data_IF_472277653244
#
_entry.id   IF_472277653244
#
_cell.length_a   1.000
_cell.length_b   1.000
_cell.length_c   1.000
_cell.angle_alpha   90.00
_cell.angle_beta   90.00
_cell.angle_gamma   90.00
#
_symmetry.space_group_name_H-M   'P 1'
#
loop_
_entity.id
_entity.type
_entity.pdbx_description
1 polymer ?
#
# COMPACT_ATOMS: atom_id res chain seq x y z
N UNK A 1 20.05 -10.95 3.89
CA UNK A 1 18.85 -11.56 3.44
C UNK A 1 17.46 -11.26 2.56
N UNK A 2 17.16 -10.08 2.64
CA UNK A 2 15.68 -9.51 1.50
C UNK A 2 15.98 -9.55 0.60
N UNK A 3 16.97 -10.35 -0.41
CA UNK A 3 16.62 -10.28 -1.91
C UNK A 3 16.31 -11.48 -2.24
N UNK A 4 16.87 -12.66 -1.55
CA UNK A 4 16.17 -13.77 -1.91
C UNK A 4 14.85 -14.50 -1.53
N UNK A 5 13.80 -13.92 -0.65
CA UNK A 5 12.45 -13.50 -0.73
C UNK A 5 12.23 -13.59 -1.92
N UNK A 6 12.22 -12.49 -2.89
CA UNK A 6 11.83 -11.92 -4.09
C UNK A 6 11.86 -12.79 -4.78
N UNK A 7 13.17 -13.79 -5.03
CA UNK A 7 13.73 -14.81 -5.98
C UNK A 7 12.73 -16.12 -5.82
N UNK A 8 11.95 -16.02 -4.62
CA UNK A 8 11.60 -17.30 -4.14
C UNK A 8 9.99 -17.10 -4.76
N UNK A 9 8.97 -15.72 -4.53
CA UNK A 9 7.81 -15.32 -5.33
C UNK A 9 8.31 -15.57 -6.75
N UNK A 10 9.28 -15.26 -7.14
CA UNK A 10 9.62 -15.10 -8.84
C UNK A 10 8.93 -16.74 -9.18
N UNK A 11 9.64 -17.46 -8.34
CA UNK A 11 9.88 -18.89 -8.57
C UNK A 11 8.77 -19.68 -8.48
N UNK A 12 8.07 -19.30 -7.45
CA UNK A 12 6.69 -19.29 -6.80
C UNK A 12 5.36 -19.26 -8.28
N UNK A 13 5.68 -18.24 -9.12
CA UNK A 13 4.42 -17.08 -9.67
C UNK A 13 4.93 -17.86 -10.87
N UNK A 14 6.61 -18.52 -11.28
CA UNK A 14 7.03 -19.28 -12.50
C UNK A 14 6.66 -20.89 -12.73
N UNK A 15 6.58 -21.47 -11.27
CA UNK A 15 6.01 -22.56 -11.39
C UNK A 15 4.42 -22.47 -11.50
N UNK A 16 3.77 -21.29 -10.90
CA UNK A 16 2.00 -21.29 -11.62
C UNK A 16 2.18 -21.12 -13.28
N UNK A 17 2.94 -20.52 -13.77
CA UNK A 17 3.23 -20.45 -15.50
C UNK A 17 3.40 -21.68 -16.13
N UNK A 18 4.16 -22.43 -15.34
CA UNK A 18 4.99 -23.46 -15.82
C UNK A 18 3.71 -24.80 -16.11
N UNK A 19 3.04 -25.10 -14.35
CA UNK A 19 1.82 -26.28 -14.28
C UNK A 19 0.50 -25.54 -15.36
N UNK A 20 0.48 -23.64 -15.33
CA UNK A 20 -0.28 -23.54 -16.52
C UNK A 20 -0.34 -24.15 -18.03
N UNK A 21 1.12 -23.91 -18.52
CA UNK A 21 1.30 -24.20 -19.62
C UNK A 21 1.22 -25.82 -20.18
N UNK A 22 1.67 -26.40 -19.24
CA UNK A 22 1.77 -28.55 -19.07
C UNK A 22 -0.02 -28.44 -19.11
N UNK A 23 -0.63 -28.10 -18.09
CA UNK A 23 -2.18 -27.98 -18.31
C UNK A 23 -3.20 -27.85 -19.28
N UNK A 24 -2.21 -26.50 -20.26
CA UNK A 24 -3.01 -26.39 -21.43
C UNK A 24 -2.79 -27.33 -22.14
N UNK A 25 -1.08 -27.76 -22.43
CA UNK A 25 -0.95 -28.87 -23.33
C UNK A 25 -1.69 -30.25 -23.30
N UNK A 26 -2.01 -30.79 -22.06
CA UNK A 26 -2.19 -31.90 -21.77
C UNK A 26 -3.92 -32.32 -21.88
N UNK A 27 -4.53 -31.09 -21.36
CA UNK A 27 -5.96 -31.29 -21.55
C UNK A 27 -6.41 -30.00 -22.67
N UNK A 28 -5.95 -29.44 -23.37
CA UNK A 28 -6.42 -28.94 -24.41
C UNK A 28 -6.98 -27.74 -24.07
N UNK A 29 -6.67 -27.09 -22.74
CA UNK A 29 -7.44 -26.02 -21.81
C UNK A 29 -6.81 -24.85 -22.72
N UNK A 30 -8.25 -23.83 -23.35
CA UNK A 30 -7.76 -22.40 -24.32
C UNK A 30 -7.23 -21.42 -23.29
N UNK A 31 -6.23 -21.39 -23.09
CA UNK A 31 -5.50 -20.11 -22.86
C UNK A 31 -5.98 -18.96 -22.99
N UNK A 32 -6.16 -17.89 -21.68
CA UNK A 32 -7.10 -16.39 -22.08
C UNK A 32 -6.04 -15.47 -22.33
N UNK A 33 -6.34 -13.94 -22.74
CA UNK A 33 -5.46 -12.81 -23.13
C UNK A 33 -4.73 -12.66 -21.86
N UNK A 34 -5.20 -12.67 -20.00
CA UNK A 34 -4.66 -12.23 -19.13
C UNK A 34 -3.49 -13.42 -19.12
N UNK A 35 -3.77 -14.67 -19.63
CA UNK A 35 -2.53 -15.70 -19.27
C UNK A 35 -1.37 -15.41 -20.32
N UNK A 36 -1.43 -14.90 -21.63
CA UNK A 36 -0.59 -14.52 -22.33
C UNK A 36 0.16 -13.08 -22.19
N UNK A 37 -0.64 -12.35 -20.97
CA UNK A 37 -0.24 -11.17 -20.58
C UNK A 37 0.79 -11.48 -19.60
N UNK A 38 0.40 -12.52 -18.33
CA UNK A 38 1.14 -12.76 -17.68
C UNK A 38 2.41 -13.89 -18.22
N UNK A 39 2.65 -14.36 -19.06
CA UNK A 39 3.91 -14.79 -19.87
C UNK A 39 4.72 -13.95 -20.49
N UNK A 40 4.29 -12.38 -20.79
CA UNK A 40 5.29 -11.52 -21.08
C UNK A 40 5.29 -10.90 -20.25
N UNK A 41 4.81 -10.15 -19.15
CA UNK A 41 4.84 -9.39 -18.05
C UNK A 41 6.09 -10.06 -16.70
N UNK A 42 5.59 -11.34 -16.84
CA UNK A 42 6.73 -11.95 -15.76
C UNK A 42 8.28 -12.45 -16.28
N UNK A 43 8.43 -12.53 -17.14
CA UNK A 43 10.14 -12.29 -17.99
C UNK A 43 10.54 -10.78 -18.02
N UNK A 44 9.30 -10.08 -18.18
CA UNK A 44 10.13 -8.72 -18.15
C UNK A 44 10.37 -8.32 -16.86
N UNK A 45 9.39 -8.26 -15.78
CA UNK A 45 9.68 -8.10 -14.59
C UNK A 45 10.36 -8.94 -13.30
N UNK A 46 10.81 -10.47 -14.33
CA UNK A 46 12.08 -10.69 -13.70
C UNK A 46 13.92 -10.15 -14.52
N UNK A 47 13.39 -9.65 -15.72
CA UNK A 47 14.80 -9.00 -16.42
C UNK A 47 14.89 -8.20 -15.92
N UNK A 48 13.90 -6.60 -15.30
CA UNK A 48 13.88 -5.75 -14.85
C UNK A 48 14.78 -6.06 -13.10
N UNK A 49 14.42 -6.89 -12.76
CA UNK A 49 14.43 -7.14 -11.31
C UNK A 49 16.91 -7.31 -11.42
N UNK A 50 16.93 -7.99 -12.49
CA UNK A 50 18.11 -8.62 -12.49
C UNK A 50 18.88 -7.53 -13.04
N UNK A 51 18.74 -6.51 -14.00
CA UNK A 51 19.41 -5.76 -14.76
C UNK A 51 19.37 -4.16 -13.95
N UNK A 52 19.02 -3.65 -13.15
CA UNK A 52 18.43 -2.48 -12.93
C UNK A 52 18.73 -2.15 -11.66
N UNK A 53 19.89 -1.34 -11.25
CA UNK A 53 20.34 -1.11 -9.53
C UNK A 53 19.52 -0.20 -8.77
N UNK A 54 18.30 0.41 -9.89
CA UNK A 54 17.02 1.47 -9.06
C UNK A 54 16.11 0.86 -9.46
N UNK A 55 15.77 -0.33 -11.13
CA UNK A 55 14.65 -1.01 -10.76
C UNK A 55 14.27 -2.20 -10.49
N UNK A 56 15.04 -2.89 -9.47
CA UNK A 56 15.10 -3.84 -8.43
C UNK A 56 13.81 -4.08 -7.53
N UNK A 57 13.29 -2.77 -7.45
CA UNK A 57 12.14 -2.49 -6.12
C UNK A 57 10.84 -2.84 -6.17
N UNK A 58 10.28 -2.66 -7.69
CA UNK A 58 8.94 -2.74 -7.92
C UNK A 58 8.26 -3.96 -8.60
N UNK A 59 9.30 -4.90 -9.35
CA UNK A 59 8.36 -5.57 -10.54
C UNK A 59 7.30 -6.57 -10.43
N UNK A 60 7.81 -7.58 -8.77
CA UNK A 60 7.26 -8.15 -8.86
C UNK A 60 5.81 -7.86 -7.90
N UNK A 61 6.05 -7.02 -6.67
CA UNK A 61 4.94 -6.17 -6.59
C UNK A 61 3.44 -5.49 -7.41
N UNK A 62 3.96 -4.94 -8.61
CA UNK A 62 3.22 -4.84 -9.61
C UNK A 62 2.82 -5.97 -10.18
N UNK A 63 3.27 -6.92 -10.55
CA UNK A 63 2.63 -7.96 -10.69
C UNK A 63 1.58 -8.58 -10.14
N UNK A 64 2.17 -8.98 -9.05
CA UNK A 64 1.20 -9.81 -7.70
C UNK A 64 -0.01 -8.53 -7.58
N UNK A 65 -0.10 -7.15 -7.82
CA UNK A 65 -1.04 -6.44 -8.25
C UNK A 65 -2.08 -6.80 -8.99
N UNK A 66 -1.33 -6.76 -10.36
CA UNK A 66 -2.13 -7.14 -11.91
C UNK A 66 -2.92 -8.13 -11.77
N UNK A 67 -2.28 -9.83 -10.82
CA UNK A 67 -2.93 -10.81 -10.73
C UNK A 67 -4.01 -10.61 -9.38
N UNK A 68 -3.80 -9.86 -8.87
CA UNK A 68 -4.89 -10.01 -7.62
C UNK A 68 -6.26 -9.43 -8.62
N UNK A 69 -5.90 -8.46 -9.15
CA UNK A 69 -7.44 -7.89 -9.97
C UNK A 69 -7.92 -8.66 -11.38
N UNK A 70 -6.91 -9.97 -11.61
CA UNK A 70 -7.00 -10.15 -12.45
C UNK A 70 -6.58 -10.27 -13.91
N UNK A 71 -5.61 -8.79 -13.89
CA UNK A 71 -5.90 -8.29 -15.20
C UNK A 71 -4.57 -9.26 -15.66
N UNK A 72 -3.59 -9.86 -14.90
CA UNK A 72 -2.93 -11.32 -15.70
C UNK A 72 -3.09 -12.26 -14.53
N UNK A 73 -3.11 -13.54 -15.44
CA UNK A 73 -3.56 -14.76 -14.96
C UNK A 73 -2.39 -15.59 -14.95
N UNK A 74 -2.10 -16.14 -13.34
CA UNK A 74 -1.10 -17.42 -13.70
C UNK A 74 -1.38 -18.57 -13.31
N UNK A 75 -3.02 -19.20 -13.71
CA UNK A 75 -3.77 -20.11 -13.43
C UNK A 75 -5.00 -20.42 -14.79
N UNK A 76 -4.93 -21.87 -14.98
CA UNK A 76 -6.10 -21.89 -15.68
C UNK A 76 -7.19 -22.52 -14.81
N UNK A 77 -8.27 -22.05 -15.31
CA UNK A 77 -9.79 -22.34 -14.59
C UNK A 77 -9.94 -21.74 -13.14
N UNK A 78 -8.65 -20.68 -12.64
CA UNK A 78 -9.17 -20.30 -11.39
C UNK A 78 -10.43 -20.42 -11.19
N UNK A 79 -10.51 -20.24 -9.61
CA UNK A 79 -11.36 -19.62 -8.60
C UNK A 79 -11.86 -18.31 -8.72
N UNK A 80 -12.37 -17.66 -9.81
CA UNK A 80 -12.69 -16.39 -9.51
C UNK A 80 -13.85 -15.59 -8.98
N UNK A 81 -13.70 -15.02 -7.79
CA UNK A 81 -14.98 -15.03 -7.17
C UNK A 81 -14.87 -13.37 -8.02
N UNK A 82 -16.46 -13.50 -8.86
CA UNK A 82 -16.48 -12.39 -10.35
C UNK A 82 -17.37 -11.90 -9.15
N UNK A 83 -16.92 -10.17 -9.34
CA UNK A 83 -18.04 -8.83 -8.77
C UNK A 83 -18.86 -8.26 -10.47
N UNK A 84 -20.12 -8.79 -10.66
CA UNK A 84 -20.61 -8.10 -11.60
C UNK A 84 -21.82 -9.00 -12.40
N UNK A 85 -22.40 -8.39 -13.39
CA UNK A 85 -23.49 -9.07 -13.83
C UNK A 85 -23.17 -9.62 -15.18
N UNK A 86 -23.32 -10.96 -15.12
CA UNK A 86 -22.88 -11.44 -16.87
C UNK A 86 -22.81 -10.90 -17.34
N UNK A 87 -22.02 -10.26 -18.42
CA UNK A 87 -21.38 -9.92 -19.54
C UNK A 87 -20.91 -10.76 -20.80
N UNK A 88 -21.66 -10.81 -22.01
CA UNK A 88 -21.45 -11.96 -22.66
C UNK A 88 -20.37 -11.93 -23.49
N UNK A 89 -19.49 -11.00 -23.23
CA UNK A 89 -17.84 -10.19 -23.50
C UNK A 89 -16.62 -11.31 -22.96
N UNK A 90 -16.35 -11.95 -23.72
CA UNK A 90 -14.80 -12.80 -23.26
C UNK A 90 -13.86 -11.90 -22.81
N UNK A 91 -14.42 -11.16 -21.93
CA UNK A 91 -13.06 -10.46 -20.99
C UNK A 91 -13.64 -10.92 -19.54
N UNK A 92 -12.66 -11.52 -18.93
CA UNK A 92 -12.77 -12.41 -17.63
C UNK A 92 -13.04 -10.70 -16.51
N UNK A 93 -14.37 -10.88 -16.11
CA UNK A 93 -14.51 -9.72 -15.18
C UNK A 93 -14.16 -10.04 -14.32
N UNK A 94 -13.44 -8.32 -13.63
CA UNK A 94 -12.82 -8.08 -12.89
C UNK A 94 -12.81 -9.03 -11.28
N UNK A 95 -12.37 -9.67 -10.83
CA UNK A 95 -12.49 -10.76 -9.57
C UNK A 95 -11.00 -10.90 -9.14
N UNK A 96 -11.10 -11.40 -7.84
CA UNK A 96 -10.19 -11.87 -6.98
C UNK A 96 -9.94 -13.05 -6.99
N UNK A 97 -8.80 -13.72 -7.76
CA UNK A 97 -8.36 -14.97 -7.46
C UNK A 97 -7.62 -15.39 -6.07
N UNK A 98 -8.20 -16.28 -5.61
CA UNK A 98 -8.01 -16.73 -3.48
C UNK A 98 -6.86 -16.98 -3.51
N UNK A 99 -5.86 -17.64 -4.68
CA UNK A 99 -4.30 -17.90 -4.21
C UNK A 99 -3.60 -17.06 -4.13
N UNK A 100 -4.00 -15.82 -5.79
CA UNK A 100 -2.84 -14.93 -5.42
C UNK A 100 -3.34 -14.07 -4.47
N UNK A 101 -4.46 -13.53 -4.10
CA UNK A 101 -4.35 -12.90 -2.67
C UNK A 101 -3.40 -13.80 -1.33
N UNK A 102 -3.71 -15.08 -1.34
CA UNK A 102 -2.61 -15.63 -0.30
C UNK A 102 -1.53 -15.57 -0.70
N UNK A 103 -0.85 -15.73 -2.12
CA UNK A 103 0.84 -15.17 -1.79
C UNK A 103 0.84 -13.49 -1.76
N UNK A 104 -0.29 -12.59 -2.51
CA UNK A 104 0.32 -11.35 -1.92
C UNK A 104 0.33 -11.05 -0.64
N UNK A 105 -0.57 -11.84 0.58
CA UNK A 105 -0.81 -11.90 1.71
C UNK A 105 0.69 -12.13 2.60
N UNK A 106 1.34 -13.30 2.18
CA UNK A 106 2.07 -13.89 2.18
C UNK A 106 3.44 -12.66 2.15
N UNK A 107 3.67 -12.77 0.90
CA UNK A 107 4.18 -11.19 0.55
C UNK A 107 4.25 -10.23 1.35
N UNK A 108 3.41 -9.27 1.50
CA UNK A 108 3.15 -8.16 2.80
C UNK A 108 3.75 -8.67 3.79
N UNK A 109 3.25 -10.07 4.65
CA UNK A 109 3.90 -10.07 5.77
C UNK A 109 5.21 -10.29 5.86
N UNK A 110 6.05 -10.68 4.27
CA UNK A 110 8.00 -10.83 4.93
C UNK A 110 8.57 -9.59 4.57
N UNK A 111 7.30 -8.63 3.55
CA UNK A 111 7.87 -7.20 3.36
C UNK A 111 7.11 -6.26 3.98
N UNK A 112 6.75 -6.26 5.17
CA UNK A 112 5.67 -5.48 5.87
C UNK A 112 6.27 -4.29 6.11
N UNK A 113 7.39 -3.76 6.86
CA UNK A 113 8.39 -2.67 6.78
C UNK A 113 8.06 -1.69 5.41
N UNK A 114 8.82 -2.33 4.41
CA UNK A 114 8.65 -1.99 3.16
C UNK A 114 7.74 -1.57 2.30
N UNK A 115 6.64 -2.40 2.67
CA UNK A 115 5.57 -2.12 2.07
C UNK A 115 5.17 -0.73 2.47
N UNK A 116 4.63 -0.90 4.15
CA UNK A 116 4.10 0.09 4.98
C UNK A 116 4.89 1.51 4.79
N UNK A 117 6.58 1.48 4.89
CA UNK A 117 6.72 2.45 3.90
C UNK A 117 6.74 2.86 2.87
N UNK A 118 6.28 2.27 1.36
CA UNK A 118 6.03 2.37 0.66
C UNK A 118 4.67 3.18 0.24
N UNK A 119 3.27 2.23 1.40
CA UNK A 119 2.18 2.50 1.20
C UNK A 119 2.41 4.20 2.05
N UNK A 120 3.28 4.31 3.40
CA UNK A 120 3.44 5.82 3.70
C UNK A 120 3.78 6.78 2.83
N UNK A 121 4.67 6.70 2.16
CA UNK A 121 5.48 7.39 1.07
C UNK A 121 4.66 7.71 0.17
N UNK A 122 3.41 7.30 -0.12
CA UNK A 122 2.57 7.22 -1.43
C UNK A 122 1.09 7.96 -0.48
N UNK A 123 0.91 7.91 0.55
CA UNK A 123 -0.56 8.19 1.32
C UNK A 123 -0.33 9.08 2.26
N UNK A 124 0.82 9.37 2.54
CA UNK A 124 1.68 10.51 3.74
C UNK A 124 1.58 11.40 2.59
N UNK A 125 1.00 12.61 2.49
CA UNK A 125 0.73 13.73 1.47
C UNK A 125 2.25 14.17 1.96
N UNK A 126 3.13 15.01 0.69
CA UNK A 126 3.96 15.81 0.91
C UNK A 126 4.28 16.06 1.70
N UNK A 127 5.44 16.77 2.40
CA UNK A 127 5.62 16.98 4.08
C UNK A 127 5.56 19.00 3.67
N UNK A 128 5.40 19.45 2.46
CA UNK A 128 4.32 21.10 3.04
C UNK A 128 2.81 20.31 3.30
N UNK A 129 2.36 19.20 2.37
CA UNK A 129 0.81 18.86 3.33
C UNK A 129 0.95 18.79 4.81
N UNK A 130 1.98 17.66 5.28
CA UNK A 130 1.74 17.30 6.49
C UNK A 130 2.48 18.66 7.33
N UNK A 131 3.38 19.46 7.11
CA UNK A 131 3.30 20.97 7.74
C UNK A 131 2.38 21.64 7.90
N UNK A 132 0.93 21.55 6.79
CA UNK A 132 0.21 22.36 6.98
C UNK A 132 -1.24 21.53 7.71
N UNK A 133 -0.92 20.62 7.55
CA UNK A 133 -2.12 19.78 8.20
C UNK A 133 -1.75 19.64 10.00
N UNK A 134 -0.50 19.94 10.25
CA UNK A 134 0.36 19.93 11.67
C UNK A 134 -0.49 21.66 12.51
N UNK A 135 -0.04 22.67 11.26
CA UNK A 135 -0.28 24.07 11.49
C UNK A 135 -1.56 23.91 11.59
N UNK A 136 -2.55 23.46 11.21
CA UNK A 136 -3.92 23.53 11.50
C UNK A 136 -4.29 23.46 13.03
N UNK A 137 -3.80 21.83 13.63
CA UNK A 137 -4.05 21.30 14.18
C UNK A 137 -3.69 22.31 15.08
N UNK A 138 -2.60 22.84 15.30
CA UNK A 138 -1.89 24.06 16.29
C UNK A 138 -2.81 24.89 16.57
N UNK A 139 -2.98 25.68 15.50
CA UNK A 139 -3.94 26.69 15.32
C UNK A 139 -5.30 26.48 15.61
N UNK A 140 -6.04 25.01 15.44
CA UNK A 140 -7.32 24.87 16.05
C UNK A 140 -7.26 24.85 17.52
N UNK A 141 -6.28 24.21 18.24
CA UNK A 141 -5.90 24.18 19.57
C UNK A 141 -5.46 25.38 20.28
N UNK A 142 -4.78 26.14 19.36
CA UNK A 142 -4.40 27.86 19.87
C UNK A 142 -5.95 28.69 19.81
N UNK A 143 -7.02 28.44 18.77
CA UNK A 143 -7.97 29.09 19.15
C UNK A 143 -8.97 28.75 20.18
N UNK A 144 -8.77 27.24 20.28
CA UNK A 144 -9.48 26.64 21.73
C UNK A 144 -8.99 27.22 23.07
N UNK A 145 -7.75 27.17 23.09
CA UNK A 145 -7.72 27.74 24.11
C UNK A 145 -7.54 29.59 24.57
N UNK A 146 -7.24 30.16 23.05
CA UNK A 146 -7.52 31.54 23.43
C UNK A 146 -9.12 32.05 24.03
N UNK A 147 -9.74 30.72 23.67
CA UNK A 147 -11.88 30.96 24.08
C UNK A 147 -11.85 30.52 25.30
N UNK A 148 -10.64 29.77 26.13
CA UNK A 148 -10.87 29.08 27.17
C UNK A 148 -11.18 30.65 28.26
N UNK A 149 -11.47 30.60 29.63
CA UNK A 149 -11.37 31.33 30.96
C UNK A 149 -10.40 30.75 31.64
N UNK A 150 -9.97 32.15 31.92
CA UNK A 150 -8.58 32.03 32.63
C UNK A 150 -8.18 31.15 33.88
N UNK A 151 -9.13 30.78 34.43
CA UNK A 151 -9.12 29.64 35.26
C UNK A 151 -9.00 28.38 34.97
N UNK A 152 -9.80 27.99 33.80
CA UNK A 152 -9.76 26.81 32.70
C UNK A 152 -8.45 26.75 32.05
N UNK A 153 -8.05 27.94 32.05
CA UNK A 153 -6.40 27.86 31.08
C UNK A 153 -5.64 27.72 32.18
N UNK A 154 -5.38 28.08 33.23
CA UNK A 154 -4.48 27.61 34.46
C UNK A 154 -4.53 25.87 35.10
N UNK A 155 -6.17 25.24 34.75
CA UNK A 155 -6.33 23.89 34.98
C UNK A 155 -5.74 23.30 33.96
N UNK A 156 -5.73 23.76 32.36
CA UNK A 156 -4.96 23.36 31.20
C UNK A 156 -3.59 23.01 31.36
N UNK A 157 -2.87 23.84 31.87
CA UNK A 157 -1.60 24.71 31.76
C UNK A 157 -1.00 23.18 33.12
N UNK A 158 -1.99 22.85 34.01
CA UNK A 158 -1.56 22.45 35.37
C UNK A 158 -1.28 20.55 34.55
N UNK A 159 -1.77 19.99 33.79
CA UNK A 159 -1.84 18.86 32.75
C UNK A 159 -1.50 19.00 31.75
N UNK A 160 -0.29 19.64 31.40
CA UNK A 160 0.19 20.48 30.40
C UNK A 160 1.12 18.77 29.45
N UNK A 161 1.56 17.77 30.41
CA UNK A 161 2.20 17.18 29.96
C UNK A 161 1.49 15.83 28.93
N UNK A 162 0.16 15.74 29.78
CA UNK A 162 -0.66 14.96 29.13
C UNK A 162 -1.57 15.15 28.13
N UNK A 163 -1.33 16.23 27.32
CA UNK A 163 -1.75 16.97 25.74
C UNK A 163 -1.03 16.12 24.84
N UNK A 164 -1.67 16.18 23.51
CA UNK A 164 -0.84 15.67 22.39
C UNK A 164 -0.05 17.24 21.75
N UNK A 165 1.52 16.67 21.06
CA UNK A 165 2.36 17.87 21.05
C UNK A 165 1.75 18.91 20.62
N UNK A 166 1.05 18.85 19.11
CA UNK A 166 0.02 20.09 18.69
C UNK A 166 -0.36 21.12 20.17
N UNK A 167 -0.82 20.68 20.76
CA UNK A 167 -1.43 21.22 21.95
C UNK A 167 -0.39 21.87 22.82
N UNK A 168 0.43 21.30 23.29
CA UNK A 168 1.31 21.76 23.93
C UNK A 168 2.29 22.82 23.52
N UNK A 169 2.71 22.76 21.84
CA UNK A 169 3.34 24.04 21.06
C UNK A 169 2.17 24.90 20.87
N UNK A 170 0.56 24.93 21.27
CA UNK A 170 -0.27 25.92 21.18
C UNK A 170 -0.72 26.74 22.47
N UNK A 171 -0.39 25.99 23.48
CA UNK A 171 -0.40 26.39 24.79
C UNK A 171 1.17 27.51 25.16
N UNK A 172 2.24 26.81 24.52
CA UNK A 172 3.63 27.44 24.89
C UNK A 172 3.62 28.60 23.91
N UNK A 173 3.26 29.00 22.37
CA UNK A 173 2.51 30.14 22.58
C UNK A 173 1.71 31.46 22.93
N UNK A 174 0.57 30.57 23.55
CA UNK A 174 -0.12 31.28 24.39
C UNK A 174 0.63 32.17 25.34
N UNK A 175 1.24 31.17 26.31
CA UNK A 175 2.12 31.58 27.25
C UNK A 175 3.08 32.43 26.70
N UNK A 176 3.55 32.54 25.89
CA UNK A 176 4.93 33.44 25.33
C UNK A 176 4.11 34.90 25.21
N UNK A 177 2.96 34.62 24.23
CA UNK A 177 2.14 35.99 24.35
C UNK A 177 1.79 37.02 25.00
N UNK A 178 1.05 36.28 26.55
CA UNK A 178 0.80 36.86 27.76
C UNK A 178 2.05 37.76 28.43
N UNK A 179 3.51 36.88 28.00
CA UNK A 179 4.50 36.90 29.30
C UNK A 179 5.21 38.65 27.93
N UNK A 180 4.60 38.63 26.93
CA UNK A 180 5.24 39.83 26.20
C UNK A 180 4.42 40.43 26.91
N UNK A 181 3.37 41.17 27.15
CA UNK A 181 1.94 42.10 27.69
C UNK A 181 2.54 42.72 29.16
N UNK A 182 3.27 42.04 29.73
CA UNK A 182 3.75 42.22 31.02
C UNK A 182 5.08 43.33 30.98
#
# INVERSE_FOLDING_TARGET
>A
MKQKTDYIFFGLTGLLIASTLILSQLYGHVLTINNYLAFVAWPIALFLRMKTYQGKRYPLGIILLLALFNIINFEIGGFSMKFGINSSIPIETPGINPIILLIVVAYYIINKERINHIISNFFKGTEEERSKEFQKTVDFYLHKFNACEEEELKGILKNFNDYPDEAKIALRQIQANQSSIL
#
